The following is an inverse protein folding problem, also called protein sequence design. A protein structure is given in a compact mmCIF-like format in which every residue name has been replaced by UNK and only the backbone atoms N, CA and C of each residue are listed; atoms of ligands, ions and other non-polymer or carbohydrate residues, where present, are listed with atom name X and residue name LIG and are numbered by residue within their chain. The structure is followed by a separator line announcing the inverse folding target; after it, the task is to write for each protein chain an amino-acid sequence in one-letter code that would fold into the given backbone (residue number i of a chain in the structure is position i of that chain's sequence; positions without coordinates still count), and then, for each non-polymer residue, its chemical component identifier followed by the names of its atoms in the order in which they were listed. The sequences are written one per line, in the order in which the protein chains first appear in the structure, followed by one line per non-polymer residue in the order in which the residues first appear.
data_IF_897943203682
#
_entry.id   IF_897943203682
#
_cell.length_a   1.000
_cell.length_b   1.000
_cell.length_c   1.000
_cell.angle_alpha   90.00
_cell.angle_beta   90.00
_cell.angle_gamma   90.00
#
_symmetry.space_group_name_H-M   'P 1'
#
loop_
_entity.id
_entity.type
_entity.pdbx_description
1 polymer ?
#
# COMPACT_ATOMS: atom_id res chain seq x y z
N UNK A 1 -6.59 22.04 -20.89
CA UNK A 1 -6.70 21.96 -19.42
C UNK A 1 -6.82 23.69 -19.22
N UNK A 2 -7.50 24.48 -18.56
CA UNK A 2 -7.52 26.07 -18.18
C UNK A 2 -6.08 26.31 -16.93
N UNK A 3 -5.69 25.43 -16.51
CA UNK A 3 -4.73 25.33 -15.82
C UNK A 3 -2.87 25.49 -15.94
N UNK A 4 -2.06 26.49 -16.09
CA UNK A 4 -1.15 26.67 -16.20
C UNK A 4 -0.03 25.74 -15.65
N UNK A 5 1.37 25.42 -16.63
CA UNK A 5 2.14 24.81 -15.89
C UNK A 5 2.80 25.60 -14.67
N UNK A 6 2.84 26.77 -14.20
CA UNK A 6 3.62 27.72 -13.39
C UNK A 6 2.52 27.27 -11.79
N UNK A 7 1.29 26.96 -12.15
CA UNK A 7 0.28 26.71 -11.06
C UNK A 7 -0.05 25.52 -10.95
N UNK A 8 0.47 24.46 -11.76
CA UNK A 8 0.90 23.11 -11.02
C UNK A 8 1.86 22.90 -10.35
N UNK A 9 3.09 23.78 -10.74
CA UNK A 9 4.23 23.27 -10.26
C UNK A 9 4.28 23.96 -8.66
N UNK A 10 3.37 25.20 -8.66
CA UNK A 10 3.01 25.31 -7.31
C UNK A 10 2.48 24.56 -5.95
N UNK A 11 1.25 23.95 -6.56
CA UNK A 11 0.65 23.07 -5.90
C UNK A 11 1.47 21.56 -6.06
N UNK A 12 2.40 21.56 -6.42
CA UNK A 12 3.34 19.76 -6.33
C UNK A 12 4.24 20.70 -5.36
N UNK A 13 4.73 22.02 -5.15
CA UNK A 13 5.85 22.14 -4.21
C UNK A 13 5.00 22.45 -3.04
N UNK A 14 3.32 22.41 -2.84
CA UNK A 14 2.98 22.83 -1.44
C UNK A 14 2.66 23.65 -0.93
N UNK A 15 3.27 24.89 -1.99
CA UNK A 15 2.59 26.46 -1.83
C UNK A 15 1.40 26.89 -1.57
N UNK A 16 0.67 25.94 -2.07
CA UNK A 16 -0.82 26.37 -2.53
C UNK A 16 -1.62 25.14 -2.76
N UNK A 17 -2.48 25.08 -1.94
CA UNK A 17 -3.63 23.76 -2.36
C UNK A 17 -4.82 24.00 -3.54
N UNK A 18 -5.06 23.31 -4.53
CA UNK A 18 -5.94 23.04 -5.60
C UNK A 18 -7.13 22.82 -4.73
N UNK A 19 -8.27 23.51 -4.90
CA UNK A 19 -9.72 23.42 -4.97
C UNK A 19 -10.31 22.60 -5.17
N UNK A 20 -11.56 21.53 -4.95
CA UNK A 20 -12.12 20.24 -5.74
C UNK A 20 -11.98 20.78 -7.23
N UNK A 21 -12.63 21.63 -7.52
CA UNK A 21 -13.25 21.87 -9.09
C UNK A 21 -11.61 22.19 -9.93
N UNK A 22 -10.64 22.47 -9.15
CA UNK A 22 -9.22 22.68 -10.10
C UNK A 22 -8.80 21.35 -10.15
N UNK A 23 -8.94 20.49 -9.21
CA UNK A 23 -8.88 18.99 -9.24
C UNK A 23 -9.20 18.30 -10.06
N UNK A 24 -10.65 18.48 -10.52
CA UNK A 24 -12.26 18.06 -11.13
C UNK A 24 -11.27 18.08 -13.11
N UNK A 25 -11.06 19.39 -13.18
CA UNK A 25 -10.72 19.89 -14.51
C UNK A 25 -9.91 19.69 -14.56
N UNK A 26 -8.44 19.28 -13.70
CA UNK A 26 -6.99 18.68 -14.09
C UNK A 26 -7.74 17.22 -14.55
N UNK A 27 -8.42 16.56 -13.66
CA UNK A 27 -8.62 14.63 -13.57
C UNK A 27 -9.17 14.66 -15.35
N UNK A 28 -10.49 15.98 -15.38
CA UNK A 28 -11.32 15.65 -16.80
C UNK A 28 -10.15 16.01 -17.82
N UNK A 29 -9.02 16.29 -17.95
CA UNK A 29 -8.01 16.90 -18.80
C UNK A 29 -7.16 15.82 -19.23
N UNK A 30 -7.02 14.76 -18.42
CA UNK A 30 -6.55 13.51 -18.04
C UNK A 30 -7.12 11.94 -18.86
N UNK A 31 -8.47 12.29 -18.92
CA UNK A 31 -9.80 11.31 -18.93
C UNK A 31 -10.14 10.61 -17.50
N UNK A 32 -9.88 11.08 -16.69
CA UNK A 32 -9.98 10.76 -15.25
C UNK A 32 -11.22 11.62 -14.51
N UNK A 33 -11.56 10.78 -13.43
CA UNK A 33 -12.88 11.29 -12.92
C UNK A 33 -12.28 11.78 -11.42
N UNK A 34 -12.38 12.80 -10.12
CA UNK A 34 -12.30 12.92 -8.87
C UNK A 34 -12.90 12.17 -7.71
N UNK A 35 -12.50 11.25 -7.01
CA UNK A 35 -13.21 10.69 -6.40
C UNK A 35 -12.47 10.89 -4.77
N UNK A 36 -13.72 11.43 -4.05
CA UNK A 36 -13.02 12.07 -2.20
C UNK A 36 -13.78 11.07 -1.41
N UNK A 37 -12.86 10.37 -0.88
CA UNK A 37 -12.92 9.36 0.95
C UNK A 37 -13.05 9.71 1.69
N UNK A 38 -13.37 9.66 2.77
CA UNK A 38 -13.91 9.61 4.21
C UNK A 38 -12.91 8.38 4.75
N UNK A 39 -12.02 8.41 5.45
CA UNK A 39 -10.94 7.32 5.87
C UNK A 39 -10.96 7.35 7.27
N UNK A 40 -11.18 6.18 8.11
CA UNK A 40 -10.17 6.58 9.44
C UNK A 40 -8.89 7.08 9.43
N UNK A 41 -8.00 7.62 10.67
CA UNK A 41 -6.91 8.17 10.68
C UNK A 41 -6.09 6.71 11.00
N UNK A 42 -4.76 6.76 9.85
CA UNK A 42 -4.43 5.49 10.19
C UNK A 42 -3.22 5.33 11.48
N UNK A 43 -3.56 4.04 11.95
CA UNK A 43 -3.04 4.13 13.46
C UNK A 43 -1.60 3.88 13.28
N UNK A 44 -0.92 4.22 14.99
CA UNK A 44 0.23 3.88 14.87
C UNK A 44 0.95 2.05 14.05
N UNK A 45 0.15 1.30 14.29
CA UNK A 45 0.18 0.18 14.03
C UNK A 45 -0.03 -0.23 12.61
N UNK A 46 -1.01 0.41 11.82
CA UNK A 46 -1.42 0.82 10.62
C UNK A 46 0.12 1.42 9.86
N UNK A 47 0.62 2.61 10.61
CA UNK A 47 1.97 2.44 9.68
C UNK A 47 2.95 1.92 10.01
N UNK A 48 3.08 1.30 11.10
CA UNK A 48 4.54 -0.10 11.15
C UNK A 48 4.23 -1.05 10.34
N UNK A 49 2.89 -1.68 9.79
CA UNK A 49 2.43 -2.53 8.64
C UNK A 49 2.62 -1.82 7.43
N UNK A 50 2.49 -0.60 7.02
CA UNK A 50 2.75 0.09 6.10
C UNK A 50 4.55 0.40 5.68
N UNK A 51 5.52 0.54 6.77
CA UNK A 51 6.64 0.44 6.72
C UNK A 51 7.18 -1.08 6.11
N UNK A 52 6.81 -1.67 6.86
CA UNK A 52 7.14 -3.30 6.92
C UNK A 52 6.64 -3.66 5.00
N UNK A 53 5.36 -3.22 4.80
CA UNK A 53 4.94 -3.58 3.29
C UNK A 53 6.34 -2.73 2.48
N UNK A 54 6.36 -1.91 3.02
CA UNK A 54 7.19 -0.78 1.83
C UNK A 54 9.09 -1.56 1.94
N UNK A 55 9.06 -2.14 2.99
CA UNK A 55 10.30 -3.02 2.90
C UNK A 55 10.10 -4.07 1.90
N UNK A 56 9.04 -4.60 2.58
CA UNK A 56 9.01 -6.21 1.42
C UNK A 56 8.71 -6.14 0.06
N UNK A 57 8.35 -4.36 -0.70
CA UNK A 57 7.56 -4.34 -1.69
C UNK A 57 9.22 -4.25 -2.64
N UNK A 58 10.15 -3.70 -1.92
CA UNK A 58 11.61 -3.48 -2.05
C UNK A 58 12.26 -4.76 -2.81
N UNK A 59 11.42 -5.59 -2.23
CA UNK A 59 12.44 -7.56 -2.01
C UNK A 59 11.53 -7.41 -3.32
N UNK A 60 10.33 -7.05 -3.40
CA UNK A 60 9.33 -7.42 -4.36
C UNK A 60 9.90 -7.43 -5.78
N UNK A 61 10.49 -6.25 -5.58
CA UNK A 61 10.96 -5.43 -6.81
C UNK A 61 11.95 -5.68 -7.73
N UNK A 62 13.11 -6.25 -6.65
CA UNK A 62 14.51 -7.23 -6.94
C UNK A 62 14.33 -8.24 -7.49
N UNK A 63 13.58 -9.20 -6.64
CA UNK A 63 13.28 -10.82 -6.72
C UNK A 63 11.61 -11.46 -6.67
N UNK A 64 11.18 -10.66 -7.71
CA UNK A 64 9.59 -10.86 -7.77
C UNK A 64 9.35 -12.49 -7.89
N UNK A 65 9.76 -13.61 -8.66
CA UNK A 65 9.80 -14.84 -8.05
C UNK A 65 10.00 -16.01 -7.03
N UNK A 66 10.87 -15.29 -6.60
CA UNK A 66 11.69 -15.75 -5.11
C UNK A 66 10.02 -15.26 -3.97
N UNK A 67 9.36 -14.12 -3.78
CA UNK A 67 8.53 -13.29 -2.91
C UNK A 67 7.75 -13.62 -3.53
N UNK A 68 7.06 -13.80 -4.43
CA UNK A 68 5.91 -14.03 -4.92
C UNK A 68 5.62 -16.03 -4.32
N UNK A 69 6.70 -16.62 -4.88
CA UNK A 69 6.28 -17.96 -4.84
C UNK A 69 6.55 -18.24 -2.94
N UNK A 70 6.73 -17.79 -2.18
CA UNK A 70 6.89 -17.73 -0.85
C UNK A 70 5.71 -16.61 -0.50
N UNK A 71 5.67 -16.04 -0.37
CA UNK A 71 4.07 -15.34 -0.61
C UNK A 71 2.69 -16.62 -0.65
N UNK A 72 2.90 -17.12 -1.73
CA UNK A 72 2.03 -18.17 -2.40
C UNK A 72 2.05 -19.48 -1.05
N UNK A 73 3.15 -20.00 -0.60
CA UNK A 73 3.57 -21.09 -0.55
C UNK A 73 2.69 -20.68 1.55
N UNK A 74 2.95 -19.64 1.75
CA UNK A 74 2.57 -18.89 3.21
C UNK A 74 0.94 -19.30 3.11
N UNK A 75 0.34 -18.61 2.24
CA UNK A 75 -1.20 -18.50 1.95
C UNK A 75 -1.77 -19.63 1.86
N UNK A 76 -1.30 -20.64 1.32
CA UNK A 76 -1.56 -22.01 1.41
C UNK A 76 -1.87 -22.49 2.50
N UNK A 77 -0.74 -22.25 3.64
CA UNK A 77 -0.82 -22.32 4.89
C UNK A 77 -1.02 -21.99 6.27
N UNK A 78 -1.14 -20.26 5.67
CA UNK A 78 -2.50 -19.50 6.79
C UNK A 78 -4.05 -19.85 6.76
N UNK A 79 -4.49 -20.41 5.34
CA UNK A 79 -5.54 -20.29 4.72
C UNK A 79 -6.14 -21.53 5.21
N UNK A 80 -5.15 -22.75 5.55
CA UNK A 80 -5.85 -23.98 6.31
C UNK A 80 -5.98 -23.53 8.01
N UNK A 81 -5.04 -22.96 8.32
CA UNK A 81 -5.39 -22.46 9.49
C UNK A 81 -6.00 -21.69 10.09
N UNK A 82 -6.47 -20.50 9.52
CA UNK A 82 -7.39 -19.25 9.86
C UNK A 82 -8.54 -19.13 8.98
N UNK A 83 -9.43 -20.60 8.95
CA UNK A 83 -10.61 -20.69 8.19
C UNK A 83 -11.58 -19.57 8.43
N UNK A 84 -11.44 -19.22 9.55
CA UNK A 84 -12.44 -17.70 9.80
C UNK A 84 -11.79 -16.33 8.61
N UNK A 85 -10.83 -16.40 8.47
CA UNK A 85 -10.72 -14.82 7.97
C UNK A 85 -10.65 -15.66 6.15
N UNK A 86 -11.17 -16.43 5.52
CA UNK A 86 -10.98 -17.17 4.49
C UNK A 86 -11.22 -16.07 3.24
N UNK A 87 -12.21 -15.23 2.86
CA UNK A 87 -12.29 -14.15 2.72
C UNK A 87 -11.10 -13.41 1.93
N UNK A 88 -10.59 -12.59 3.06
CA UNK A 88 -9.05 -12.09 3.12
C UNK A 88 -8.28 -12.67 1.96
N UNK A 89 -7.97 -14.70 2.10
CA UNK A 89 -7.12 -15.21 1.84
C UNK A 89 -7.46 -15.22 0.68
N UNK A 90 -9.01 -15.37 0.10
CA UNK A 90 -8.82 -15.57 -1.23
C UNK A 90 -8.67 -14.31 -2.04
N UNK A 91 -8.70 -12.98 -1.87
CA UNK A 91 -8.44 -12.00 -2.26
C UNK A 91 -6.99 -12.15 -2.11
N UNK A 92 -6.43 -12.05 -1.47
CA UNK A 92 -4.94 -12.25 -1.37
C UNK A 92 -4.16 -12.85 -2.08
N UNK A 93 -4.85 -14.23 -3.14
CA UNK A 93 -4.45 -15.32 -3.94
C UNK A 93 -4.91 -14.39 -5.34
N UNK A 94 -5.76 -13.65 -5.08
CA UNK A 94 -6.11 -12.57 -6.87
C UNK A 94 -5.15 -11.22 -7.09
N UNK A 95 -4.76 -10.87 -5.76
CA UNK A 95 -3.73 -9.99 -5.73
C UNK A 95 -2.40 -10.44 -6.26
N UNK A 96 -2.27 -12.06 -5.30
CA UNK A 96 -0.42 -11.94 -5.82
C UNK A 96 -0.85 -12.25 -7.50
N UNK A 97 -2.17 -12.46 -8.22
CA UNK A 97 -1.99 -12.99 -9.53
C UNK A 97 -2.00 -11.32 -10.55
N UNK A 98 -1.96 -10.24 -10.05
CA UNK A 98 -1.68 -9.24 -10.56
C UNK A 98 -0.78 -8.74 -11.39
N UNK A 99 -0.51 -7.97 -12.09
CA UNK A 99 0.84 -7.22 -12.53
C UNK A 99 1.50 -6.91 -11.28
N UNK A 100 3.17 -6.78 -11.11
CA UNK A 100 3.71 -6.09 -9.75
C UNK A 100 2.92 -5.13 -9.22
N UNK A 101 2.78 -3.65 -10.21
CA UNK A 101 2.78 -2.10 -10.34
C UNK A 101 1.11 -2.27 -9.55
N UNK A 102 0.43 -3.18 -9.62
CA UNK A 102 -0.91 -3.00 -9.31
C UNK A 102 -1.04 -3.66 -7.67
N UNK A 103 -0.41 -4.98 -7.61
CA UNK A 103 -0.14 -5.37 -6.34
C UNK A 103 0.31 -4.53 -4.67
N UNK A 104 1.42 -3.54 -5.89
CA UNK A 104 2.11 -2.64 -4.95
C UNK A 104 0.99 -1.71 -4.33
N UNK A 105 0.11 -1.51 -5.77
CA UNK A 105 -0.60 -0.72 -5.50
C UNK A 105 -1.95 -1.24 -3.93
N UNK A 106 -2.16 -2.16 -4.14
CA UNK A 106 -3.09 -2.71 -3.66
C UNK A 106 -2.52 -2.57 -2.13
N UNK A 107 -0.97 -3.33 -2.29
CA UNK A 107 -0.52 -3.02 -0.67
C UNK A 107 -0.12 -2.00 0.15
N UNK A 108 -0.16 -0.87 -0.49
CA UNK A 108 0.26 0.30 0.38
C UNK A 108 -0.94 1.15 0.60
N UNK A 109 -2.15 0.89 -0.31
CA UNK A 109 -3.36 1.76 0.08
C UNK A 109 -3.69 2.00 1.34
N UNK A 110 -4.48 3.02 1.49
CA UNK A 110 -4.63 3.79 3.06
C UNK A 110 -6.76 3.14 3.01
N UNK A 111 -7.24 2.54 2.49
CA UNK A 111 -8.54 2.19 2.52
C UNK A 111 -8.85 1.19 3.98
N UNK A 112 -9.60 0.77 4.73
CA UNK A 112 -9.83 -0.11 5.64
C UNK A 112 -9.29 -1.17 5.13
N UNK A 113 -10.07 -1.82 3.72
CA UNK A 113 -9.75 -2.77 3.13
C UNK A 113 -8.60 -3.71 3.16
N UNK A 114 -7.68 -2.37 2.49
CA UNK A 114 -6.21 -2.72 2.35
C UNK A 114 -5.69 -2.96 3.56
N UNK A 115 -6.08 -2.17 4.76
CA UNK A 115 -5.33 -2.68 6.46
C UNK A 115 -5.67 -3.93 6.64
N UNK A 116 -7.21 -4.41 6.41
CA UNK A 116 -7.80 -5.49 6.71
C UNK A 116 -6.57 -6.77 6.65
N UNK A 117 -6.48 -6.45 5.03
CA UNK A 117 -5.44 -7.12 4.24
C UNK A 117 -3.89 -7.36 4.72
N UNK A 118 -3.55 -6.11 4.88
CA UNK A 118 -2.56 -6.24 5.50
C UNK A 118 -1.73 -7.00 7.07
N UNK A 119 -3.14 -6.96 7.73
CA UNK A 119 -3.15 -7.76 9.37
C UNK A 119 -3.03 -9.34 8.71
N UNK A 120 -3.10 -9.86 7.66
CA UNK A 120 -3.31 -11.43 7.20
C UNK A 120 -2.80 -11.54 5.90
N UNK A 121 -1.13 -10.89 6.06
CA UNK A 121 -0.79 -10.69 4.87
C UNK A 121 0.27 -12.14 4.71
N UNK A 122 0.56 -12.41 3.48
CA UNK A 122 1.36 -13.71 3.38
C UNK A 122 2.52 -13.34 3.24
N UNK A 123 3.00 -12.29 3.40
CA UNK A 123 4.96 -12.07 3.12
C UNK A 123 5.29 -11.95 4.48
N UNK A 124 4.59 -13.27 5.20
CA UNK A 124 5.78 -13.50 6.14
C UNK A 124 7.39 -14.19 5.87
N UNK A 125 8.26 -13.88 7.02
CA UNK A 125 9.75 -14.43 6.35
C UNK A 125 10.11 -13.79 5.48
N UNK A 126 9.88 -12.82 4.97
CA UNK A 126 10.93 -12.13 3.61
C UNK A 126 11.75 -11.08 3.86
N UNK A 127 11.10 -10.55 5.17
CA UNK A 127 12.03 -9.13 5.60
C UNK A 127 13.19 -10.45 6.97
N UNK A 128 14.30 -10.34 6.64
CA UNK A 128 15.27 -10.84 7.68
C UNK A 128 14.67 -10.13 9.22
N UNK A 129 15.11 -10.77 10.57
CA UNK A 129 15.03 -10.27 11.80
C UNK A 129 15.51 -8.81 11.87
N UNK A 130 16.84 -8.70 11.47
CA UNK A 130 17.20 -7.49 11.61
C UNK A 130 16.60 -6.54 10.64
N UNK A 131 16.14 -6.61 9.68
CA UNK A 131 15.56 -5.62 8.27
C UNK A 131 14.05 -5.26 9.39
N UNK A 132 13.48 -5.93 10.12
CA UNK A 132 12.35 -5.56 11.25
C UNK A 132 13.01 -5.20 11.95
N UNK A 133 14.00 -5.47 12.48
CA UNK A 133 14.71 -4.61 14.13
C UNK A 133 14.49 -3.12 13.85
N UNK A 134 15.19 -3.00 12.56
CA UNK A 134 15.81 -1.51 12.37
C UNK A 134 14.16 -0.41 11.37
N UNK A 135 13.04 -1.33 11.17
CA UNK A 135 12.03 -0.79 10.84
C UNK A 135 11.63 -0.51 12.46
N UNK A 136 11.53 -1.09 13.12
CA UNK A 136 11.32 -1.14 14.31
C UNK A 136 11.70 -0.01 15.07
N UNK A 137 12.79 0.21 15.02
CA UNK A 137 14.19 1.72 15.99
C UNK A 137 13.51 2.53 15.17
N UNK A 138 13.54 2.58 13.99
CA UNK A 138 12.53 3.75 13.01
C UNK A 138 11.53 4.48 13.57
N UNK A 139 10.84 3.35 14.05
CA UNK A 139 9.19 3.80 14.33
C UNK A 139 9.29 4.26 16.14
N UNK A 140 10.53 3.81 16.75
CA UNK A 140 10.80 4.13 18.38
C UNK A 140 10.99 5.85 18.54
N UNK A 141 12.16 6.20 17.40
CA UNK A 141 12.52 7.13 17.35
C UNK A 141 11.92 8.73 16.84
N UNK A 142 10.91 7.99 15.81
CA UNK A 142 10.21 9.15 15.14
C UNK A 142 8.83 9.19 16.64
N UNK A 143 8.38 9.72 17.17
CA UNK A 143 7.44 10.09 17.97
C UNK A 143 6.67 10.77 16.63
N UNK A 144 5.40 9.25 16.47
CA UNK A 144 4.37 10.40 15.70
C UNK A 144 3.33 10.77 16.80
#
# INVERSE_FOLDING_TARGET
AGTSQPTIATYEAGKKSPTLETLERLAKSLGLEVSVSFISPLTREDLRSLAYHQAIIEKLKHEPKAVLAKARQNLAIQSKKHPDVKKLFDHWKQWLDFPIDDLIHCCLDSSVFARDMRQVTPFAGILSAEERLEILNKFRKNKF
#
